data_IF_251687934828
#
_entry.id   IF_251687934828
#
_cell.length_a   1.000
_cell.length_b   1.000
_cell.length_c   1.000
_cell.angle_alpha   90.00
_cell.angle_beta   90.00
_cell.angle_gamma   90.00
#
_symmetry.space_group_name_H-M   'P 1'
#
loop_
_entity.id
_entity.type
_entity.pdbx_description
1 polymer ?
#
# COMPACT_ATOMS: atom_id res chain seq x y z
N UNK A 1 10.70 4.38 -3.34
CA UNK A 1 10.14 3.51 -3.75
C UNK A 1 9.37 3.70 -4.60
N UNK A 2 9.21 3.18 -5.58
CA UNK A 2 7.94 3.53 -6.83
C UNK A 2 6.55 3.52 -6.64
N UNK A 3 6.13 4.41 -6.49
CA UNK A 3 4.24 4.78 -6.12
C UNK A 3 3.67 4.66 -7.90
N UNK A 4 2.86 3.88 -7.71
CA UNK A 4 1.81 4.21 -8.96
C UNK A 4 0.45 4.88 -8.36
N UNK A 5 0.31 6.04 -9.12
CA UNK A 5 -1.08 6.21 -9.11
C UNK A 5 -2.15 5.56 -9.63
N UNK A 6 -3.16 5.13 -9.10
CA UNK A 6 -4.78 4.57 -10.13
C UNK A 6 -5.61 5.55 -10.92
N UNK A 7 -4.83 6.96 -10.38
CA UNK A 7 -5.55 8.02 -11.20
C UNK A 7 -5.42 8.65 -12.58
N UNK A 8 -3.68 8.85 -12.69
CA UNK A 8 -3.11 9.13 -13.91
C UNK A 8 -2.17 7.97 -14.32
N UNK A 9 -2.32 7.14 -14.26
CA UNK A 9 -1.72 5.71 -14.46
C UNK A 9 0.42 5.88 -14.62
N UNK A 10 0.37 7.29 -13.84
CA UNK A 10 1.90 7.47 -13.78
C UNK A 10 2.58 6.73 -12.17
N UNK A 11 3.72 6.18 -12.82
CA UNK A 11 4.40 5.70 -11.54
C UNK A 11 5.35 7.20 -10.95
N UNK A 12 5.42 8.03 -9.62
CA UNK A 12 6.22 8.71 -9.25
C UNK A 12 7.60 7.83 -8.45
N UNK A 13 8.49 8.07 -8.33
CA UNK A 13 9.08 7.86 -7.11
C UNK A 13 9.25 8.59 -6.28
N UNK A 14 8.57 8.49 -5.12
CA UNK A 14 9.07 8.90 -3.63
C UNK A 14 10.09 8.08 -2.69
N UNK A 15 10.63 9.25 -2.05
CA UNK A 15 11.93 8.64 -1.13
C UNK A 15 11.46 9.18 0.39
N UNK A 16 10.25 9.62 0.24
CA UNK A 16 9.74 10.01 1.34
C UNK A 16 8.32 8.92 2.07
N UNK A 17 8.57 8.52 3.04
CA UNK A 17 7.53 7.66 3.64
C UNK A 17 6.66 8.46 4.64
N UNK A 18 6.94 9.71 4.71
CA UNK A 18 5.97 10.67 5.84
C UNK A 18 4.74 11.13 4.75
N UNK A 19 4.77 11.10 4.04
CA UNK A 19 3.53 11.12 2.90
C UNK A 19 2.61 10.05 2.60
N UNK A 20 2.62 9.17 3.30
CA UNK A 20 1.85 8.14 3.37
C UNK A 20 0.88 8.17 4.82
N UNK A 21 -0.38 7.96 4.63
CA UNK A 21 -0.96 7.74 5.82
C UNK A 21 -1.05 6.46 5.95
N UNK A 22 -0.36 5.36 6.45
CA UNK A 22 -0.33 4.13 6.71
C UNK A 22 -1.73 3.79 8.23
N UNK A 23 -3.22 3.63 7.82
CA UNK A 23 -3.60 3.36 8.65
C UNK A 23 -3.31 1.13 9.10
N UNK A 24 -2.90 1.16 10.01
CA UNK A 24 -2.49 -0.12 10.38
C UNK A 24 -3.96 -1.19 10.91
N UNK A 25 -4.41 -0.34 11.62
CA UNK A 25 -6.07 -0.65 11.95
C UNK A 25 -7.28 -1.30 10.49
N UNK A 26 -7.48 -0.78 9.70
CA UNK A 26 -7.95 -0.56 8.54
C UNK A 26 -7.14 -1.87 7.41
N UNK A 27 -5.79 -1.51 7.68
CA UNK A 27 -4.63 -2.06 6.78
C UNK A 27 -4.57 -1.39 5.29
N UNK A 28 -4.93 0.02 5.69
CA UNK A 28 -5.14 0.53 4.64
C UNK A 28 -3.67 1.73 4.18
N UNK A 29 -3.50 2.11 3.29
CA UNK A 29 -2.24 2.95 2.81
C UNK A 29 -3.06 4.07 1.44
N UNK A 30 -2.80 5.29 2.25
CA UNK A 30 -3.67 6.50 1.01
C UNK A 30 -2.18 7.19 1.29
N UNK A 31 -1.61 7.96 0.09
CA UNK A 31 -0.94 8.88 -0.41
C UNK A 31 -1.65 9.76 -1.05
N UNK A 32 -1.52 11.07 -1.13
CA UNK A 32 -1.33 12.30 -2.15
C UNK A 32 -0.62 12.02 -3.43
N UNK A 33 -1.37 12.15 -4.41
CA UNK A 33 -0.34 12.36 -5.97
C UNK A 33 0.01 13.78 -6.62
N UNK A 34 1.17 14.47 -6.39
CA UNK A 34 1.13 15.85 -6.48
C UNK A 34 0.23 16.12 -7.87
N UNK A 35 0.49 15.38 -9.23
CA UNK A 35 0.56 14.97 -10.26
C UNK A 35 -1.04 15.66 -10.50
N UNK A 36 -1.73 14.62 -10.14
CA UNK A 36 -3.33 14.53 -10.45
C UNK A 36 -4.32 15.20 -9.43
N UNK A 37 -3.71 15.64 -8.26
CA UNK A 37 -3.67 16.51 -6.94
C UNK A 37 -5.03 15.62 -6.39
N UNK A 38 -5.04 14.05 -6.31
CA UNK A 38 -6.06 13.14 -5.89
C UNK A 38 -5.21 12.33 -4.91
N UNK A 39 -6.09 11.82 -3.73
CA UNK A 39 -5.82 11.11 -2.87
C UNK A 39 -6.12 9.38 -3.15
N UNK A 40 -4.74 8.78 -3.34
CA UNK A 40 -4.94 7.55 -3.89
C UNK A 40 -5.27 6.55 -2.79
N UNK A 41 -5.80 5.55 -2.76
CA UNK A 41 -5.67 4.36 -1.86
C UNK A 41 -5.70 3.02 -1.96
N UNK A 42 -4.51 2.17 -0.96
CA UNK A 42 -4.50 0.88 -1.42
C UNK A 42 -4.84 0.14 -0.15
N UNK A 43 -5.65 -0.90 -0.68
CA UNK A 43 -6.01 -1.68 0.49
C UNK A 43 -5.33 -3.47 0.65
N UNK A 44 -4.59 -2.77 1.75
CA UNK A 44 -3.84 -4.64 2.25
C UNK A 44 -4.18 -5.81 2.17
N UNK A 45 -5.39 -5.30 2.55
CA UNK A 45 -6.38 -6.99 2.71
C UNK A 45 -6.66 -7.12 1.57
N UNK A 46 -6.74 -7.09 0.31
CA UNK A 46 -7.34 -7.33 -1.06
C UNK A 46 -6.49 -8.87 -1.30
N UNK A 47 -4.88 -8.27 -0.84
CA UNK A 47 -3.62 -9.25 -1.96
C UNK A 47 -3.05 -10.33 -1.02
N UNK A 48 -3.72 -10.33 0.02
CA UNK A 48 -2.85 -11.93 1.18
C UNK A 48 -3.96 -12.70 0.67
N UNK A 49 -3.62 -13.71 -0.72
CA UNK A 49 -3.60 -14.81 -0.65
C UNK A 49 -3.09 -16.08 -0.11
N UNK A 50 -3.66 -16.17 0.87
CA UNK A 50 -3.44 -17.37 1.82
C UNK A 50 -2.24 -17.30 2.88
N UNK A 51 -2.08 -16.56 4.25
CA UNK A 51 -1.24 -17.42 4.81
C UNK A 51 -0.19 -18.33 4.83
N UNK A 52 1.02 -18.21 4.88
CA UNK A 52 1.77 -19.24 4.52
C UNK A 52 1.92 -20.23 5.56
N UNK A 53 1.77 -21.64 4.92
CA UNK A 53 0.90 -22.94 6.27
C UNK A 53 2.17 -22.68 7.02
N UNK A 54 1.10 -22.62 8.14
CA UNK A 54 2.16 -22.65 9.64
C UNK A 54 2.82 -24.15 9.60
N UNK A 55 3.74 -24.11 9.14
CA UNK A 55 4.27 -25.93 9.81
C UNK A 55 4.41 -26.07 11.20
N UNK A 56 3.31 -26.63 11.55
CA UNK A 56 3.62 -27.03 13.14
C UNK A 56 5.25 -28.18 13.50
N UNK A 57 5.66 -27.48 14.14
CA UNK A 57 6.97 -27.85 14.34
C UNK A 57 6.01 -29.09 15.73
N UNK A 58 5.81 -30.01 15.57
CA UNK A 58 5.14 -30.83 16.97
C UNK A 58 6.97 -30.87 17.35
N UNK A 59 7.07 -30.91 18.51
CA UNK A 59 7.87 -30.87 19.63
C UNK A 59 7.72 -32.25 20.64
#
# INVERSE_FOLDING_TARGET
MNIFCEHCKESSKEDNLDRFDINFFEKRIRWFCPLCKKMNMLDVNKNISQPYPKTRVKR
#
